data_IF_495114568805
#
_entry.id   IF_495114568805
#
_cell.length_a   1.000
_cell.length_b   1.000
_cell.length_c   1.000
_cell.angle_alpha   90.00
_cell.angle_beta   90.00
_cell.angle_gamma   90.00
#
_symmetry.space_group_name_H-M   'P 1'
#
loop_
_entity.id
_entity.type
_entity.pdbx_description
1 polymer ?
#
# COMPACT_ATOMS: atom_id res chain seq x y z
N UNK A 1 10.49 -16.68 -44.08
CA UNK A 1 9.69 -16.91 -43.13
C UNK A 1 9.47 -17.02 -41.52
N UNK A 2 10.72 -17.53 -41.14
CA UNK A 2 11.46 -17.71 -39.67
C UNK A 2 12.41 -15.90 -39.68
N UNK A 3 12.81 -15.33 -40.17
CA UNK A 3 13.44 -14.30 -40.28
C UNK A 3 12.65 -13.02 -39.44
N UNK A 4 11.29 -12.60 -40.13
CA UNK A 4 10.04 -12.19 -40.06
C UNK A 4 9.94 -11.87 -38.44
N UNK A 5 9.57 -13.08 -38.24
CA UNK A 5 8.78 -12.74 -36.46
C UNK A 5 9.93 -12.62 -35.61
N UNK A 6 11.00 -12.86 -35.63
CA UNK A 6 12.20 -12.49 -34.92
C UNK A 6 12.31 -11.14 -35.25
N UNK A 7 12.56 -10.56 -36.00
CA UNK A 7 12.55 -9.16 -35.99
C UNK A 7 11.62 -8.57 -35.50
N UNK A 8 10.32 -9.04 -36.06
CA UNK A 8 9.06 -8.30 -35.04
C UNK A 8 9.21 -8.42 -33.89
N UNK A 9 9.81 -9.42 -32.80
CA UNK A 9 9.89 -9.81 -31.57
C UNK A 9 11.16 -9.00 -31.23
N UNK A 10 12.30 -8.93 -32.03
CA UNK A 10 13.23 -7.96 -31.67
C UNK A 10 12.83 -6.52 -31.48
N UNK A 11 12.00 -5.74 -32.42
CA UNK A 11 11.65 -4.18 -32.61
C UNK A 11 10.41 -4.25 -31.74
N UNK A 12 9.03 -5.04 -31.48
CA UNK A 12 8.14 -5.02 -30.44
C UNK A 12 9.06 -5.14 -28.66
N UNK A 13 10.02 -5.75 -28.67
CA UNK A 13 10.14 -5.69 -27.21
C UNK A 13 11.55 -4.38 -27.01
N UNK A 14 12.11 -4.02 -28.02
CA UNK A 14 13.16 -2.89 -27.81
C UNK A 14 11.91 -1.91 -27.34
N UNK A 15 11.07 -1.27 -28.72
CA UNK A 15 10.21 -0.40 -28.64
C UNK A 15 9.37 -0.20 -27.27
N UNK A 16 8.95 -1.82 -26.42
CA UNK A 16 8.05 -1.70 -25.40
C UNK A 16 9.29 -1.40 -23.86
N UNK A 17 10.55 -2.11 -24.41
CA UNK A 17 11.60 -1.78 -23.33
C UNK A 17 11.81 -0.52 -23.27
N UNK A 18 11.97 -0.01 -23.96
CA UNK A 18 12.33 1.60 -23.90
C UNK A 18 11.53 2.30 -23.80
N UNK A 19 10.27 2.23 -23.66
CA UNK A 19 9.22 3.23 -23.54
C UNK A 19 9.46 3.36 -22.53
N UNK A 20 9.30 1.98 -21.43
CA UNK A 20 9.22 1.44 -19.46
C UNK A 20 10.42 1.86 -19.08
N UNK A 21 11.54 1.87 -19.47
CA UNK A 21 13.03 2.00 -18.78
C UNK A 21 13.62 3.48 -19.65
N UNK A 22 13.35 3.88 -20.47
CA UNK A 22 13.68 5.29 -21.37
C UNK A 22 15.05 5.42 -21.12
N UNK A 23 15.80 4.28 -20.60
CA UNK A 23 17.33 3.72 -20.97
C UNK A 23 17.64 2.49 -22.04
N UNK A 24 18.09 3.22 -23.62
CA UNK A 24 18.84 2.54 -24.31
C UNK A 24 19.08 1.42 -23.74
N UNK A 25 20.81 1.22 -23.71
CA UNK A 25 21.00 0.08 -23.34
C UNK A 25 20.48 -1.27 -22.17
N UNK A 26 19.32 -0.73 -21.27
CA UNK A 26 18.69 -1.79 -20.56
C UNK A 26 17.77 -2.25 -21.54
N UNK A 27 17.17 -1.30 -22.29
CA UNK A 27 16.02 -1.62 -23.79
C UNK A 27 17.16 -2.70 -24.29
N UNK A 28 18.26 -2.47 -25.50
CA UNK A 28 19.09 -3.57 -25.75
C UNK A 28 18.90 -5.00 -25.29
N UNK A 29 19.42 -4.70 -23.68
CA UNK A 29 20.03 -6.25 -22.56
C UNK A 29 18.57 -6.86 -22.26
N UNK A 30 17.17 -6.44 -22.03
CA UNK A 30 15.97 -6.99 -21.69
C UNK A 30 15.51 -7.06 -22.94
N UNK A 31 16.06 -7.15 -24.37
CA UNK A 31 15.44 -7.46 -25.83
C UNK A 31 16.22 -8.47 -26.11
N UNK A 32 17.73 -8.76 -25.87
CA UNK A 32 18.13 -9.82 -26.20
C UNK A 32 17.68 -10.70 -25.46
N UNK A 33 17.81 -11.11 -24.29
CA UNK A 33 17.04 -11.52 -22.97
C UNK A 33 16.19 -12.50 -23.71
N UNK A 34 14.63 -11.54 -24.03
CA UNK A 34 13.44 -11.93 -24.83
C UNK A 34 13.73 -13.05 -25.68
N UNK A 35 14.94 -12.26 -26.55
CA UNK A 35 14.73 -13.17 -27.90
C UNK A 35 15.52 -14.44 -27.71
N UNK A 36 16.54 -14.75 -26.62
CA UNK A 36 16.96 -15.89 -26.59
C UNK A 36 16.02 -16.71 -25.77
N UNK A 37 15.32 -16.41 -24.59
CA UNK A 37 14.15 -16.85 -24.26
C UNK A 37 12.55 -17.32 -25.10
N UNK A 38 12.56 -16.49 -26.36
CA UNK A 38 11.97 -17.20 -27.45
C UNK A 38 12.32 -17.81 -28.31
N UNK A 39 13.40 -17.95 -28.56
CA UNK A 39 14.42 -19.01 -29.28
C UNK A 39 14.43 -20.52 -28.59
N UNK A 40 14.90 -20.54 -27.18
CA UNK A 40 14.40 -21.56 -26.50
C UNK A 40 12.98 -22.46 -26.04
N UNK A 41 11.68 -21.15 -26.68
CA UNK A 41 10.60 -22.16 -25.64
C UNK A 41 9.81 -21.71 -27.35
N UNK A 42 10.27 -21.70 -28.46
CA UNK A 42 9.29 -21.14 -29.71
C UNK A 42 8.03 -22.12 -29.97
N UNK A 43 8.87 -23.15 -29.74
CA UNK A 43 7.72 -24.81 -30.46
C UNK A 43 6.80 -24.58 -29.17
N UNK A 44 6.58 -23.89 -27.65
CA UNK A 44 5.34 -23.91 -26.71
C UNK A 44 4.12 -21.90 -26.63
N UNK A 45 4.85 -21.60 -27.81
CA UNK A 45 4.46 -20.39 -27.71
C UNK A 45 3.79 -19.60 -29.20
N UNK A 46 2.38 -20.25 -28.71
CA UNK A 46 1.04 -19.94 -29.14
C UNK A 46 0.80 -18.46 -30.60
N UNK A 47 1.34 -17.53 -29.35
CA UNK A 47 1.18 -16.45 -29.72
C UNK A 47 2.92 -15.40 -29.61
N UNK A 48 3.94 -15.54 -30.66
CA UNK A 48 4.69 -14.72 -30.38
C UNK A 48 5.04 -13.06 -29.80
N UNK A 49 4.06 -12.64 -30.30
CA UNK A 49 3.83 -10.95 -30.04
C UNK A 49 2.95 -11.02 -28.36
N UNK A 50 2.12 -11.52 -28.32
CA UNK A 50 1.29 -11.18 -26.92
C UNK A 50 2.62 -12.28 -25.79
N UNK A 51 3.19 -13.18 -26.30
CA UNK A 51 4.52 -13.65 -24.98
C UNK A 51 5.59 -12.70 -25.25
N UNK A 52 5.87 -11.91 -26.47
CA UNK A 52 7.50 -11.12 -25.97
C UNK A 52 6.68 -9.79 -25.50
N UNK A 53 5.26 -9.33 -25.60
CA UNK A 53 5.54 -8.32 -24.45
C UNK A 53 4.97 -8.91 -23.12
N UNK A 54 4.41 -9.97 -22.90
CA UNK A 54 4.46 -10.78 -21.49
C UNK A 54 6.00 -10.30 -20.56
N UNK A 55 6.83 -11.20 -21.21
CA UNK A 55 8.21 -11.74 -21.07
C UNK A 55 8.60 -10.03 -21.14
N UNK A 56 8.70 -9.30 -22.27
CA UNK A 56 9.80 -8.10 -21.83
C UNK A 56 9.34 -7.26 -20.84
N UNK A 57 7.73 -7.54 -20.05
CA UNK A 57 7.12 -6.40 -19.35
C UNK A 57 8.14 -7.20 -17.92
N UNK A 58 7.99 -8.84 -17.53
CA UNK A 58 8.68 -9.17 -16.61
C UNK A 58 10.42 -9.31 -16.36
N UNK A 59 11.07 -8.94 -17.88
CA UNK A 59 12.19 -8.71 -17.37
C UNK A 59 12.84 -7.13 -17.23
N UNK A 60 11.78 -6.25 -17.87
CA UNK A 60 12.09 -4.51 -17.49
C UNK A 60 11.90 -4.66 -15.54
N UNK A 61 10.57 -5.86 -14.93
CA UNK A 61 10.50 -5.77 -13.63
C UNK A 61 11.78 -6.37 -13.17
N UNK A 62 12.02 -7.22 -13.34
CA UNK A 62 13.25 -8.61 -13.34
C UNK A 62 14.24 -7.39 -12.82
N UNK A 63 14.62 -6.59 -14.04
CA UNK A 63 15.68 -5.50 -13.87
C UNK A 63 16.16 -4.16 -12.94
N UNK A 64 14.41 -3.83 -13.23
CA UNK A 64 14.11 -2.54 -12.15
C UNK A 64 14.29 -3.03 -10.87
N UNK A 65 13.92 -4.66 -10.64
CA UNK A 65 14.06 -4.95 -9.00
C UNK A 65 15.34 -5.53 -8.91
N UNK A 66 16.63 -5.84 -9.42
CA UNK A 66 18.17 -6.11 -9.93
C UNK A 66 18.96 -4.78 -9.66
N UNK A 67 18.34 -3.56 -10.58
CA UNK A 67 18.70 -2.36 -10.53
C UNK A 67 18.98 -1.49 -8.68
N UNK A 68 17.18 -2.06 -8.21
CA UNK A 68 16.57 -1.83 -6.93
C UNK A 68 17.79 -2.69 -5.94
N UNK A 69 18.43 -3.58 -6.12
CA UNK A 69 19.07 -4.61 -5.40
C UNK A 69 20.68 -4.02 -4.64
N UNK A 70 21.22 -3.28 -6.56
CA UNK A 70 22.27 -2.65 -6.34
C UNK A 70 22.39 -1.22 -5.73
N UNK A 71 21.04 -0.74 -6.26
CA UNK A 71 20.55 0.60 -5.41
C UNK A 71 19.51 0.24 -4.30
N UNK A 72 20.06 0.18 -3.06
CA UNK A 72 19.92 0.07 -1.81
C UNK A 72 18.83 1.76 -1.20
N UNK A 73 19.01 2.22 -2.14
CA UNK A 73 18.59 3.72 -2.38
C UNK A 73 17.32 4.24 -2.77
N UNK A 74 16.15 3.78 -3.45
CA UNK A 74 14.88 4.44 -3.81
C UNK A 74 13.58 3.84 -3.44
N UNK A 75 13.52 3.75 -1.98
CA UNK A 75 12.58 3.55 -1.31
C UNK A 75 11.12 4.55 -1.62
N UNK A 76 10.34 4.30 -3.06
CA UNK A 76 8.90 4.99 -3.11
C UNK A 76 7.91 3.97 -3.28
N UNK A 77 8.54 2.71 -3.51
CA UNK A 77 7.51 1.50 -3.87
C UNK A 77 6.88 1.18 -2.30
N UNK A 78 7.54 0.87 -1.30
CA UNK A 78 6.65 0.56 -0.15
C UNK A 78 5.32 1.10 -0.45
N UNK A 79 4.83 2.29 -0.70
CA UNK A 79 3.63 2.78 -0.67
C UNK A 79 3.08 2.48 -1.53
N UNK A 80 3.28 1.93 -2.53
CA UNK A 80 2.76 1.48 -4.20
C UNK A 80 1.98 0.35 -4.07
N UNK A 81 2.25 -1.06 -3.20
CA UNK A 81 2.28 -1.77 -2.96
C UNK A 81 1.10 -1.70 -1.94
N UNK A 82 0.01 -1.27 -2.45
CA UNK A 82 -1.34 -1.52 -2.26
C UNK A 82 -2.07 -3.04 -1.73
N UNK A 83 -1.41 -3.64 -3.13
CA UNK A 83 -1.68 -5.26 -2.47
C UNK A 83 -0.69 -5.46 -1.79
N UNK A 84 -1.13 -5.71 -0.70
CA UNK A 84 -0.20 -6.57 0.25
C UNK A 84 -0.44 -8.19 -0.29
N UNK A 85 1.04 -8.89 -0.34
CA UNK A 85 1.14 -9.97 -0.81
C UNK A 85 -0.24 -10.86 -0.98
N UNK A 86 -0.48 -11.08 -1.97
CA UNK A 86 -1.95 -11.68 -2.01
C UNK A 86 -1.80 -12.65 -1.20
N UNK A 87 -1.01 -13.99 -1.15
CA UNK A 87 -0.40 -14.62 -0.28
C UNK A 87 -1.42 -14.34 1.08
N UNK A 88 -0.43 -13.16 1.73
CA UNK A 88 -1.04 -13.08 3.09
C UNK A 88 -2.57 -12.69 3.22
N UNK A 89 -2.96 -12.13 2.35
CA UNK A 89 -4.24 -11.90 2.45
C UNK A 89 -5.41 -12.72 2.10
N UNK A 90 -5.33 -13.79 1.54
CA UNK A 90 -6.09 -15.07 1.10
C UNK A 90 -6.11 -15.54 2.14
N UNK A 91 -4.62 -16.29 3.01
CA UNK A 91 -4.70 -16.85 3.80
C UNK A 91 -5.41 -16.26 5.49
N UNK A 92 -5.26 -15.37 5.82
CA UNK A 92 -6.28 -14.56 6.35
C UNK A 92 -7.88 -14.45 6.45
N UNK A 93 -7.98 -14.81 5.36
CA UNK A 93 -9.30 -14.65 4.96
C UNK A 93 -10.53 -15.85 4.80
N UNK A 94 -9.75 -17.23 5.06
CA UNK A 94 -10.32 -18.58 4.71
C UNK A 94 -10.64 -18.64 5.94
N UNK A 95 -9.75 -18.40 6.72
CA UNK A 95 -9.95 -18.13 8.40
C UNK A 95 -10.91 -17.23 9.30
N UNK A 96 -10.86 -16.17 8.62
CA UNK A 96 -12.21 -15.13 9.51
C UNK A 96 -13.50 -15.31 8.41
N UNK A 97 -13.68 -15.79 7.40
CA UNK A 97 -14.84 -15.70 6.95
C UNK A 97 -15.59 -17.49 7.19
N UNK A 98 -14.67 -18.37 7.98
CA UNK A 98 -15.22 -19.28 8.68
C UNK A 98 -16.61 -18.90 9.52
N UNK A 99 -15.97 -18.21 10.06
CA UNK A 99 -16.72 -18.10 11.25
C UNK A 99 -18.13 -16.60 11.71
N UNK A 100 -18.05 -15.90 10.05
CA UNK A 100 -18.95 -15.14 10.30
C UNK A 100 -20.54 -15.77 9.14
N UNK A 101 -21.26 -15.61 9.84
CA UNK A 101 -22.73 -15.78 8.77
C UNK A 101 -22.90 -14.87 7.50
N UNK A 102 -23.45 -15.71 6.70
CA UNK A 102 -23.95 -14.75 5.63
C UNK A 102 -24.43 -13.69 6.05
N UNK A 103 -25.47 -13.37 6.88
CA UNK A 103 -26.74 -12.13 7.15
C UNK A 103 -25.90 -11.37 7.95
N UNK A 104 -24.38 -11.50 8.79
CA UNK A 104 -23.48 -10.87 9.54
C UNK A 104 -23.16 -10.08 7.77
N UNK A 105 -22.15 -10.71 7.56
CA UNK A 105 -21.70 -10.11 5.89
C UNK A 105 -22.97 -9.25 4.91
N UNK A 106 -23.48 -9.53 4.68
CA UNK A 106 -24.95 -8.78 4.40
C UNK A 106 -24.95 -7.33 5.17
N UNK A 107 -25.08 -7.44 6.28
CA UNK A 107 -24.74 -5.81 7.08
C UNK A 107 -24.13 -5.43 7.11
N UNK A 108 -22.64 -5.56 6.88
CA UNK A 108 -21.42 -5.20 6.69
C UNK A 108 -21.31 -4.56 5.55
N UNK A 109 -21.55 -5.15 4.47
CA UNK A 109 -21.36 -4.57 3.20
C UNK A 109 -22.17 -3.66 2.34
N UNK A 110 -21.88 -3.25 1.73
CA UNK A 110 -22.88 -2.20 0.73
C UNK A 110 -23.45 -3.11 -0.56
N UNK A 111 -24.83 -3.20 -0.90
CA UNK A 111 -25.23 -3.80 -1.78
C UNK A 111 -24.72 -4.59 -2.94
N UNK A 112 -23.35 -3.75 -3.62
CA UNK A 112 -22.71 -3.74 -4.49
C UNK A 112 -21.64 -4.62 -4.10
N UNK A 113 -21.06 -4.93 -3.10
CA UNK A 113 -19.62 -5.62 -2.57
C UNK A 113 -20.30 -6.55 -1.73
N UNK A 114 -21.51 -6.69 -1.17
CA UNK A 114 -22.52 -8.15 -0.68
C UNK A 114 -22.80 -9.33 -2.36
N UNK A 115 -22.87 -8.28 -3.55
CA UNK A 115 -22.91 -9.39 -5.14
C UNK A 115 -22.10 -9.75 -5.45
N UNK A 116 -20.55 -9.21 -5.26
CA UNK A 116 -19.19 -8.88 -5.37
C UNK A 116 -18.56 -10.35 -4.65
N UNK A 117 -18.77 -10.49 -3.33
CA UNK A 117 -18.94 -11.75 -1.96
C UNK A 117 -20.04 -12.89 -3.01
N UNK A 118 -21.16 -12.85 -2.72
CA UNK A 118 -21.57 -13.88 -3.58
C UNK A 118 -21.42 -14.78 -4.70
N UNK A 119 -20.95 -13.75 -5.92
CA UNK A 119 -19.98 -14.06 -7.05
C UNK A 119 -19.06 -15.11 -6.61
N UNK A 120 -18.07 -14.44 -6.07
CA UNK A 120 -16.72 -14.99 -5.41
C UNK A 120 -16.94 -16.30 -4.63
N UNK A 121 -17.86 -16.27 -3.48
CA UNK A 121 -18.47 -17.21 -2.83
C UNK A 121 -18.64 -18.41 -4.02
N UNK A 122 -19.60 -17.94 -4.36
CA UNK A 122 -19.99 -19.32 -6.01
C UNK A 122 -18.63 -19.85 -6.52
N UNK A 123 -17.68 -18.96 -6.85
CA UNK A 123 -16.34 -19.67 -7.50
C UNK A 123 -15.27 -20.35 -6.82
N UNK A 124 -15.75 -20.61 -5.25
CA UNK A 124 -14.70 -20.99 -4.37
C UNK A 124 -13.62 -19.93 -3.92
N UNK A 125 -14.26 -18.64 -3.84
CA UNK A 125 -13.10 -17.66 -3.86
C UNK A 125 -11.89 -16.96 -4.23
N UNK A 126 -12.17 -18.23 -5.64
CA UNK A 126 -11.11 -18.17 -7.01
C UNK A 126 -11.44 -16.81 -7.70
N UNK A 127 -10.35 -15.87 -7.31
CA UNK A 127 -10.59 -15.09 -8.53
C UNK A 127 -10.57 -14.90 -10.22
N UNK A 128 -10.34 -15.67 -10.59
CA UNK A 128 -9.94 -16.45 -11.90
C UNK A 128 -11.14 -17.09 -12.59
N UNK A 129 -11.76 -17.85 -11.74
CA UNK A 129 -12.90 -17.91 -12.04
C UNK A 129 -14.25 -16.97 -11.65
N UNK A 130 -13.94 -15.98 -11.35
CA UNK A 130 -15.18 -14.85 -11.01
C UNK A 130 -14.56 -13.90 -12.05
N UNK A 131 -13.40 -14.32 -12.72
CA UNK A 131 -13.36 -13.75 -13.67
C UNK A 131 -14.06 -13.63 -15.26
N UNK A 132 -13.59 -15.29 -15.21
CA UNK A 132 -14.74 -16.20 -16.52
C UNK A 132 -15.98 -15.75 -16.08
N UNK A 133 -16.59 -15.92 -14.99
CA UNK A 133 -17.82 -16.12 -14.79
C UNK A 133 -18.45 -15.13 -15.10
N UNK A 134 -18.37 -13.83 -14.47
CA UNK A 134 -18.26 -12.32 -14.66
C UNK A 134 -18.21 -11.83 -16.26
N UNK A 135 -17.19 -12.70 -17.54
CA UNK A 135 -16.38 -12.15 -19.01
C UNK A 135 -15.64 -10.54 -18.19
N UNK A 136 -15.04 -10.38 -17.05
CA UNK A 136 -14.51 -9.82 -16.49
C UNK A 136 -12.70 -9.87 -17.04
N UNK A 137 -12.17 -9.29 -17.04
CA UNK A 137 -10.29 -9.18 -16.77
C UNK A 137 -10.15 -9.65 -15.82
N UNK A 138 -8.95 -10.67 -15.42
CA UNK A 138 -8.64 -10.62 -14.16
C UNK A 138 -8.47 -9.20 -13.32
N UNK A 139 -7.30 -8.45 -14.20
CA UNK A 139 -7.56 -7.50 -13.17
C UNK A 139 -8.91 -6.65 -12.72
N UNK A 140 -9.63 -6.57 -13.25
CA UNK A 140 -10.96 -5.86 -12.95
C UNK A 140 -11.89 -6.81 -12.12
N UNK A 141 -11.57 -8.05 -12.24
CA UNK A 141 -12.13 -8.97 -11.06
C UNK A 141 -11.57 -9.13 -9.50
N UNK A 142 -10.31 -9.20 -9.84
CA UNK A 142 -9.42 -8.30 -8.54
C UNK A 142 -9.70 -7.17 -8.23
N UNK A 143 -9.04 -6.36 -8.68
CA UNK A 143 -9.57 -4.85 -8.19
C UNK A 143 -11.18 -5.18 -7.34
N UNK A 144 -11.77 -5.75 -7.79
CA UNK A 144 -13.63 -5.57 -7.26
C UNK A 144 -13.26 -6.71 -5.71
N UNK A 145 -12.83 -7.42 -6.27
CA UNK A 145 -12.52 -8.42 -5.05
C UNK A 145 -11.79 -8.00 -3.83
N UNK A 146 -10.60 -7.01 -4.03
CA UNK A 146 -9.57 -6.89 -3.09
C UNK A 146 -10.80 -5.25 -2.41
N UNK A 147 -11.33 -4.60 -3.47
CA UNK A 147 -11.81 -3.67 -2.60
C UNK A 147 -13.30 -4.39 -1.53
N UNK A 148 -14.03 -5.02 -2.43
CA UNK A 148 -14.79 -5.68 -1.37
C UNK A 148 -14.61 -6.11 0.05
N UNK A 149 -13.37 -7.33 0.06
CA UNK A 149 -12.52 -7.41 1.00
C UNK A 149 -11.99 -6.26 1.95
N UNK A 150 -11.20 -5.58 1.35
CA UNK A 150 -10.90 -4.24 2.26
C UNK A 150 -12.20 -3.61 3.13
N UNK A 151 -13.38 -3.51 2.55
CA UNK A 151 -14.62 -2.81 3.25
C UNK A 151 -14.61 -3.80 4.27
N UNK A 152 -14.99 -4.54 3.73
CA UNK A 152 -15.53 -6.22 4.97
C UNK A 152 -14.59 -5.95 5.89
N UNK A 153 -13.16 -6.48 6.20
CA UNK A 153 -12.21 -5.86 7.32
C UNK A 153 -12.63 -4.21 7.65
N UNK A 154 -12.40 -3.43 7.33
CA UNK A 154 -12.89 -2.04 7.97
C UNK A 154 -14.14 -1.96 8.49
N UNK A 155 -15.11 -2.81 8.43
CA UNK A 155 -16.28 -3.06 8.82
C UNK A 155 -16.55 -3.74 9.59
N UNK A 156 -16.02 -4.94 9.88
CA UNK A 156 -15.79 -5.79 10.91
C UNK A 156 -14.91 -5.19 11.93
N UNK A 157 -13.56 -4.80 11.86
CA UNK A 157 -12.81 -4.25 12.71
C UNK A 157 -13.48 -2.91 13.42
N UNK A 158 -14.09 -2.07 13.19
CA UNK A 158 -14.54 -1.16 13.82
C UNK A 158 -16.22 -1.67 14.04
N UNK A 159 -17.03 -2.30 14.10
CA UNK A 159 -17.60 -3.20 14.65
C UNK A 159 -17.54 -3.99 16.04
N UNK A 160 -15.93 -4.26 16.06
CA UNK A 160 -15.30 -4.94 17.02
C UNK A 160 -14.38 -3.39 18.08
N UNK A 161 -14.71 -2.74 17.68
CA UNK A 161 -14.44 -1.61 18.41
C UNK A 161 -13.03 -0.88 18.14
N UNK A 162 -12.71 -1.60 16.88
CA UNK A 162 -11.11 -1.25 16.90
C UNK A 162 -11.23 0.36 16.03
N UNK A 163 -10.21 1.14 16.84
CA UNK A 163 -10.24 3.02 16.63
C UNK A 163 -8.84 3.44 15.63
N UNK A 164 -7.71 2.46 16.14
CA UNK A 164 -6.37 2.53 15.38
C UNK A 164 -5.91 1.52 14.21
N UNK A 165 -5.93 1.81 13.16
CA UNK A 165 -5.02 1.09 12.45
C UNK A 165 -5.36 1.25 10.68
N UNK A 166 -4.80 1.19 9.77
CA UNK A 166 -5.33 1.70 8.31
C UNK A 166 -6.24 0.42 8.20
N UNK A 167 -5.99 -0.31 8.70
CA UNK A 167 -7.36 -1.65 8.25
C UNK A 167 -8.70 -1.20 8.63
N UNK A 168 -8.92 -0.55 9.74
CA UNK A 168 -10.46 0.15 9.95
C UNK A 168 -10.80 1.16 8.67
N UNK A 169 -10.15 1.36 7.78
CA UNK A 169 -10.55 2.39 6.65
C UNK A 169 -10.68 1.25 5.34
N UNK A 170 -11.76 1.47 4.70
CA UNK A 170 -12.44 0.88 3.77
C UNK A 170 -11.78 1.19 2.02
N UNK A 171 -11.71 0.99 1.49
CA UNK A 171 -10.70 0.82 0.02
C UNK A 171 -10.70 2.41 -0.58
N UNK A 172 -12.38 3.02 -0.45
CA UNK A 172 -12.08 4.52 -1.18
C UNK A 172 -11.50 5.82 -0.49
N UNK A 173 -11.85 5.56 0.67
CA UNK A 173 -11.38 6.03 1.61
C UNK A 173 -9.57 6.24 2.20
N UNK A 174 -8.90 5.11 2.08
CA UNK A 174 -7.51 4.30 1.84
C UNK A 174 -6.62 5.44 0.74
N UNK A 175 -7.43 4.76 -0.56
CA UNK A 175 -6.54 5.60 -1.26
C UNK A 175 -6.85 7.15 -1.33
N UNK A 176 -7.68 7.70 -0.81
CA UNK A 176 -7.37 8.96 -0.92
C UNK A 176 -6.82 10.03 0.15
N UNK A 177 -6.66 8.81 0.97
CA UNK A 177 -5.68 9.35 2.35
C UNK A 177 -3.92 9.20 1.71
N UNK A 178 -3.74 7.64 0.84
CA UNK A 178 -2.66 7.77 0.55
C UNK A 178 -2.14 8.65 -0.74
N UNK A 179 -3.49 8.94 -1.57
CA UNK A 179 -2.81 10.17 -2.85
C UNK A 179 -2.81 11.00 -2.05
N UNK A 180 -3.41 11.94 -1.06
CA UNK A 180 -3.06 12.88 -0.11
C UNK A 180 -1.77 12.78 0.14
N UNK A 181 -1.29 11.64 0.97
CA UNK A 181 -0.02 11.66 1.50
C UNK A 181 1.05 11.79 0.46
N UNK A 182 1.16 11.16 -0.62
CA UNK A 182 1.64 11.84 -2.02
C UNK A 182 2.14 13.18 -2.01
N UNK A 183 0.83 13.40 -2.27
CA UNK A 183 0.48 14.99 -2.88
C UNK A 183 1.22 15.78 -1.97
N UNK A 184 1.02 15.36 -0.58
CA UNK A 184 1.39 16.59 0.73
C UNK A 184 3.13 16.08 0.85
N UNK A 185 3.42 15.11 0.27
CA UNK A 185 5.12 14.96 0.88
C UNK A 185 5.50 15.62 -0.27
N UNK A 186 5.11 15.62 -1.72
CA UNK A 186 5.79 16.05 -2.89
C UNK A 186 5.38 17.60 -2.86
N UNK A 187 4.59 18.22 -2.17
CA UNK A 187 4.37 19.45 -2.23
C UNK A 187 5.33 20.45 -0.66
N UNK A 188 5.52 19.38 -0.03
CA UNK A 188 6.27 19.71 1.04
C UNK A 188 8.11 19.60 0.34
N UNK A 189 8.33 18.74 -0.29
CA UNK A 189 10.04 18.83 -1.43
C UNK A 189 9.60 20.17 -2.12
N UNK A 190 8.75 20.35 -2.56
CA UNK A 190 8.58 21.65 -3.75
C UNK A 190 8.63 22.67 -2.57
N UNK A 191 8.34 22.90 -1.56
CA UNK A 191 8.14 24.06 -0.44
C UNK A 191 7.06 24.78 -1.31
N UNK A 192 5.91 24.27 -1.75
CA UNK A 192 4.70 24.66 -2.58
C UNK A 192 3.33 24.13 -1.49
N UNK A 193 2.90 24.18 -0.47
CA UNK A 193 2.02 23.99 0.25
C UNK A 193 0.70 24.41 0.21
N UNK A 194 0.99 26.02 -0.49
CA UNK A 194 -0.08 26.73 -1.09
C UNK A 194 -0.92 25.97 -1.93
N UNK A 195 -0.55 25.14 -2.96
CA UNK A 195 -1.35 24.51 -3.72
C UNK A 195 -2.26 23.42 -3.11
N UNK A 196 -1.94 23.00 -1.80
CA UNK A 196 -2.83 22.05 -1.07
C UNK A 196 -4.16 22.38 -0.32
N UNK A 197 -4.64 24.05 -0.84
CA UNK A 197 -5.78 25.06 -0.52
C UNK A 197 -6.71 24.25 -0.67
N UNK A 198 -7.14 22.88 -1.57
CA UNK A 198 -8.33 22.50 -1.75
C UNK A 198 -8.52 21.58 -0.80
N UNK A 199 -7.46 20.80 0.05
CA UNK A 199 -7.58 20.09 0.90
C UNK A 199 -7.59 20.92 2.63
N UNK A 200 -6.65 22.19 2.66
CA UNK A 200 -6.78 22.81 3.87
C UNK A 200 -8.17 23.70 4.31
N UNK A 201 -8.82 23.46 5.37
CA UNK A 201 -9.65 24.09 6.36
C UNK A 201 -9.15 25.15 7.81
N UNK A 202 -9.02 25.92 7.11
CA UNK A 202 -8.81 27.64 8.26
C UNK A 202 -7.54 26.80 8.65
N UNK A 203 -6.71 26.34 8.17
CA UNK A 203 -5.27 26.69 8.28
C UNK A 203 -4.13 27.39 7.92
N UNK A 204 -3.81 28.38 8.85
CA UNK A 204 -2.66 29.10 8.04
C UNK A 204 -1.39 28.41 7.72
N UNK A 205 -1.07 29.13 6.46
CA UNK A 205 0.16 28.41 5.48
C UNK A 205 1.03 28.36 6.62
N UNK A 206 1.41 29.59 7.28
CA UNK A 206 2.73 29.92 8.54
C UNK A 206 2.42 28.84 9.19
N UNK A 207 1.90 28.36 9.87
CA UNK A 207 1.27 27.13 10.88
C UNK A 207 2.10 25.83 10.36
N UNK A 208 1.97 25.54 9.28
CA UNK A 208 2.75 24.31 8.07
C UNK A 208 3.91 24.24 8.80
N UNK A 209 4.82 23.59 9.73
CA UNK A 209 5.97 23.73 10.03
C UNK A 209 6.74 22.88 8.33
N UNK A 210 7.56 23.42 7.41
CA UNK A 210 8.49 22.54 6.97
C UNK A 210 9.18 21.61 7.14
N UNK A 211 8.95 20.44 6.79
CA UNK A 211 9.35 19.56 7.36
C UNK A 211 10.43 18.35 6.31
N UNK A 212 11.49 17.99 6.61
CA UNK A 212 12.42 17.59 6.05
C UNK A 212 12.01 16.14 5.98
N UNK A 213 11.07 15.67 4.64
CA UNK A 213 10.78 14.48 4.72
C UNK A 213 11.71 13.74 3.39
N UNK A 214 12.47 13.12 3.43
CA UNK A 214 13.36 11.86 2.55
C UNK A 214 12.38 10.75 2.12
N UNK A 215 11.76 9.81 3.22
CA UNK A 215 11.06 9.12 2.41
C UNK A 215 10.03 9.06 3.55
N UNK A 216 9.09 8.59 3.29
CA UNK A 216 7.46 7.90 3.99
C UNK A 216 7.74 6.46 4.35
N UNK A 217 7.55 5.66 5.42
CA UNK A 217 7.76 4.39 5.82
C UNK A 217 6.44 3.54 6.13
N UNK A 218 5.48 4.11 6.32
CA UNK A 218 3.91 3.97 6.81
C UNK A 218 3.10 4.66 6.75
N UNK A 219 1.96 4.80 6.87
CA UNK A 219 1.20 5.34 8.43
C UNK A 219 0.23 4.61 8.88
N UNK A 220 -0.18 5.46 9.99
CA UNK A 220 -1.41 4.83 10.44
C UNK A 220 -2.59 6.06 10.64
N UNK A 221 -3.64 5.37 11.31
CA UNK A 221 -4.88 6.11 11.05
C UNK A 221 -5.25 5.62 12.70
N UNK A 222 -6.30 6.92 13.56
CA UNK A 222 -6.82 6.70 14.28
C UNK A 222 -8.05 8.08 14.22
N UNK A 223 -8.83 7.08 14.52
CA UNK A 223 -10.75 7.83 14.49
C UNK A 223 -10.52 8.33 15.77
N UNK A 224 -10.63 9.61 16.12
CA UNK A 224 -10.39 10.35 17.66
C UNK A 224 -12.10 10.54 17.65
N UNK A 225 -13.24 10.36 16.74
CA UNK A 225 -14.55 10.66 17.17
C UNK A 225 -15.19 10.37 15.77
N UNK A 226 -16.23 10.30 15.30
CA UNK A 226 -17.52 9.72 14.51
C UNK A 226 -17.03 10.36 13.02
N UNK A 227 -16.14 12.08 13.28
CA UNK A 227 -15.95 12.98 12.06
C UNK A 227 -14.22 13.20 12.29
N UNK A 228 -13.93 12.67 13.21
CA UNK A 228 -12.27 13.31 12.94
C UNK A 228 -11.34 12.31 13.09
N UNK A 229 -10.27 12.15 11.94
CA UNK A 229 -9.56 11.59 11.65
C UNK A 229 -8.22 11.74 12.34
N UNK A 230 -7.24 11.11 12.48
CA UNK A 230 -5.65 11.23 13.04
C UNK A 230 -4.72 10.31 11.70
N UNK A 231 -4.25 10.89 11.24
CA UNK A 231 -3.49 10.45 9.84
C UNK A 231 -1.69 10.68 11.09
N UNK A 232 -1.35 9.42 11.13
CA UNK A 232 0.38 9.32 11.54
C UNK A 232 1.36 9.00 10.55
N UNK A 233 2.61 9.63 10.24
CA UNK A 233 3.12 9.30 9.05
C UNK A 233 4.87 9.01 9.29
N UNK A 234 4.91 8.24 10.01
CA UNK A 234 6.20 7.80 10.01
C UNK A 234 7.36 8.22 8.87
N UNK A 235 8.52 8.96 8.85
CA UNK A 235 9.37 9.29 7.91
C UNK A 235 10.93 9.32 8.16
N UNK A 236 11.59 8.79 6.92
CA UNK A 236 12.87 9.41 7.35
C UNK A 236 13.22 10.81 7.01
N UNK A 237 13.94 11.53 7.33
CA UNK A 237 14.75 12.89 7.26
C UNK A 237 15.70 12.45 6.13
N UNK A 238 16.49 13.68 5.72
CA UNK A 238 17.55 13.96 4.75
C UNK A 238 18.86 13.43 5.53
N UNK A 239 19.10 13.43 6.89
CA UNK A 239 19.70 12.33 7.76
C UNK A 239 19.64 11.09 8.00
N UNK A 240 18.70 10.79 7.44
CA UNK A 240 18.04 9.20 7.80
C UNK A 240 17.79 8.82 9.29
N UNK A 241 16.98 10.23 9.95
CA UNK A 241 16.65 9.86 11.54
C UNK A 241 15.18 10.02 11.32
N UNK A 242 14.59 8.85 11.68
CA UNK A 242 13.14 8.68 11.82
C UNK A 242 12.48 9.91 12.92
N UNK A 243 11.15 10.41 11.78
CA UNK A 243 10.29 11.50 12.35
C UNK A 243 9.14 10.97 12.01
N UNK A 244 8.05 11.62 12.67
CA UNK A 244 6.61 11.54 12.78
C UNK A 244 5.95 13.18 12.33
N UNK A 245 5.23 12.82 11.38
CA UNK A 245 3.67 14.32 11.68
C UNK A 245 2.73 13.75 11.20
N UNK A 246 1.78 14.25 12.16
CA UNK A 246 0.25 13.76 12.29
C UNK A 246 -0.66 15.03 11.67
N UNK A 247 -1.57 14.43 11.16
CA UNK A 247 -2.66 15.50 10.13
C UNK A 247 -4.01 14.72 10.68
N UNK A 248 -4.30 15.69 11.59
CA UNK A 248 -6.17 15.91 11.93
C UNK A 248 -6.85 16.37 10.29
N UNK A 249 -7.57 15.21 10.38
CA UNK A 249 -8.72 15.53 9.12
C UNK A 249 -10.34 15.03 9.73
N UNK A 250 -10.98 16.10 8.40
CA UNK A 250 -12.04 15.22 8.32
C UNK A 250 -12.46 14.92 7.00
N UNK A 251 -13.55 14.41 6.98
CA UNK A 251 -14.11 14.11 5.57
C UNK A 251 -15.82 14.59 5.03
N UNK A 252 -15.44 15.68 3.99
CA UNK A 252 -16.67 16.50 4.17
C UNK A 252 -17.82 15.67 3.14
N UNK A 253 -19.08 16.40 2.86
CA UNK A 253 -20.28 15.62 2.38
C UNK A 253 -19.81 15.57 1.14
N UNK A 254 -18.93 15.84 0.34
CA UNK A 254 -17.90 15.17 -1.06
C UNK A 254 -17.28 13.93 -0.55
N UNK A 255 -17.11 13.35 0.35
CA UNK A 255 -15.92 12.50 0.63
C UNK A 255 -14.37 12.81 0.26
N UNK A 256 -14.22 14.24 0.63
CA UNK A 256 -12.77 14.95 0.34
C UNK A 256 -12.44 15.04 1.71
N UNK A 257 -10.93 14.75 1.82
CA UNK A 257 -10.19 15.41 3.02
C UNK A 257 -9.91 16.40 3.16
N UNK A 258 -10.46 17.18 4.44
CA UNK A 258 -10.14 18.66 5.08
C UNK A 258 -9.53 18.40 6.30
N UNK A 259 -8.27 18.92 6.01
CA UNK A 259 -7.31 19.25 7.04
C UNK A 259 -6.92 19.91 7.36
N UNK A 260 -7.06 19.68 9.25
CA UNK A 260 -7.76 21.20 9.72
C UNK A 260 -6.62 21.43 10.98
N UNK A 261 -5.31 20.28 10.95
CA UNK A 261 -4.53 20.55 12.23
C UNK A 261 -3.68 20.09 11.78
N UNK A 262 -2.04 20.34 11.81
CA UNK A 262 -0.85 19.54 11.62
C UNK A 262 -0.20 19.69 12.93
N UNK A 263 0.59 18.51 13.33
CA UNK A 263 1.43 18.07 14.78
C UNK A 263 2.65 17.40 13.89
N UNK A 264 3.45 18.37 13.89
CA UNK A 264 4.86 18.38 13.27
C UNK A 264 5.93 17.69 14.27
N UNK A 265 5.65 17.89 15.70
CA UNK A 265 6.55 17.10 16.61
C UNK A 265 5.95 16.22 17.00
N UNK A 266 6.32 14.72 17.76
CA UNK A 266 5.76 14.31 18.77
C UNK A 266 6.10 15.30 19.96
N UNK A 267 5.42 15.08 21.36
CA UNK A 267 5.84 15.34 22.26
C UNK A 267 7.09 14.62 22.96
N UNK A 268 7.12 13.57 23.19
CA UNK A 268 8.27 13.08 22.93
C UNK A 268 8.77 11.82 22.34
N UNK A 269 10.37 11.73 22.08
CA UNK A 269 10.61 10.91 21.74
C UNK A 269 11.46 9.59 22.12
N UNK A 270 11.61 8.44 22.06
CA UNK A 270 12.55 7.43 23.36
C UNK A 270 13.09 6.35 21.69
N UNK A 271 14.28 6.32 21.84
CA UNK A 271 14.95 5.25 21.09
C UNK A 271 15.34 4.22 21.89
N UNK A 272 15.01 3.41 21.51
CA UNK A 272 15.03 1.54 21.82
C UNK A 272 16.12 1.04 20.98
N UNK A 273 16.90 0.28 21.58
CA UNK A 273 17.90 -0.57 20.61
C UNK A 273 17.17 -2.29 21.08
N UNK A 274 15.74 -2.22 21.08
CA UNK A 274 15.34 -3.68 20.83
C UNK A 274 14.61 -4.38 19.75
N UNK A 275 14.58 -5.50 19.32
CA UNK A 275 14.07 -5.77 18.14
C UNK A 275 12.60 -5.63 18.17
N UNK A 276 11.69 -5.87 17.04
CA UNK A 276 10.05 -5.24 17.32
C UNK A 276 9.80 -6.78 17.49
N UNK A 277 10.50 -7.74 17.58
CA UNK A 277 9.50 -9.07 18.23
C UNK A 277 9.67 -8.91 20.13
N UNK A 278 10.59 -8.74 20.67
CA UNK A 278 11.19 -8.54 21.51
C UNK A 278 10.09 -7.31 22.00
N UNK A 279 9.80 -6.53 21.63
CA UNK A 279 9.15 -5.21 21.91
C UNK A 279 7.41 -5.93 22.15
N UNK A 280 7.08 -6.16 20.94
CA UNK A 280 5.41 -6.84 21.42
C UNK A 280 5.58 -8.10 22.22
N UNK A 281 6.79 -8.24 22.97
CA UNK A 281 6.42 -9.29 23.98
C UNK A 281 6.12 -8.71 25.65
N UNK A 282 7.46 -7.63 25.49
CA UNK A 282 7.07 -6.81 26.66
C UNK A 282 6.07 -5.62 26.60
N UNK A 283 5.61 -5.09 25.55
CA UNK A 283 4.12 -4.27 25.64
C UNK A 283 3.15 -4.93 26.05
N UNK A 284 2.39 -4.18 27.01
CA UNK A 284 1.12 -4.10 27.30
C UNK A 284 0.34 -4.89 25.82
N UNK A 285 -0.76 -5.64 26.52
CA UNK A 285 -1.62 -6.50 25.64
C UNK A 285 -2.67 -5.20 24.83
N UNK A 286 -2.42 -5.22 23.58
CA UNK A 286 -3.17 -4.17 23.00
C UNK A 286 -4.68 -4.67 22.65
N UNK A 287 -5.44 -3.81 22.99
CA UNK A 287 -7.23 -4.06 22.93
C UNK A 287 -7.37 -3.20 22.24
N UNK A 288 -8.18 -3.75 21.12
CA UNK A 288 -8.75 -2.84 19.56
C UNK A 288 -7.71 -1.93 19.16
N UNK A 289 -6.66 -2.54 18.63
CA UNK A 289 -5.62 -1.25 17.97
C UNK A 289 -4.98 -0.41 19.02
N UNK A 290 -5.33 -0.32 20.40
CA UNK A 290 -4.51 0.47 21.15
C UNK A 290 -3.66 -0.26 22.38
N UNK A 291 -2.80 0.41 22.74
CA UNK A 291 -1.72 0.05 24.06
C UNK A 291 -2.56 0.60 25.18
N UNK A 292 -3.58 -0.02 26.11
CA UNK A 292 -3.99 0.37 27.48
C UNK A 292 -3.15 1.09 28.62
N UNK A 293 -1.91 0.84 28.51
CA UNK A 293 -1.09 1.23 29.62
C UNK A 293 -1.18 2.63 29.09
N UNK A 294 -0.82 3.55 30.07
CA UNK A 294 -0.02 5.03 30.06
C UNK A 294 1.22 5.22 29.63
N UNK A 295 1.29 6.12 28.85
CA UNK A 295 3.16 6.95 28.51
C UNK A 295 3.98 6.43 29.25
N UNK A 296 3.71 6.66 30.39
CA UNK A 296 4.61 6.47 31.47
C UNK A 296 5.08 5.09 31.70
N UNK A 297 4.33 4.53 31.79
CA UNK A 297 4.16 3.40 32.27
C UNK A 297 4.82 2.30 30.93
N UNK A 298 4.70 2.51 29.74
CA UNK A 298 5.41 2.14 28.41
C UNK A 298 6.84 2.72 28.72
N UNK A 299 7.02 4.19 29.06
CA UNK A 299 8.26 4.48 29.12
C UNK A 299 8.93 3.82 29.91
N UNK A 300 8.64 3.36 31.13
CA UNK A 300 9.26 2.87 32.37
C UNK A 300 9.83 1.32 31.81
N UNK A 301 8.71 0.19 30.87
CA UNK A 301 8.75 -0.71 30.57
C UNK A 301 10.06 -0.97 29.84
N UNK A 302 9.98 -0.03 28.64
CA UNK A 302 11.08 0.05 27.53
C UNK A 302 12.29 0.65 27.91
N UNK A 303 12.54 1.31 29.30
CA UNK A 303 13.63 1.74 29.80
C UNK A 303 14.38 0.53 30.93
N UNK A 304 13.26 -0.14 31.19
CA UNK A 304 13.74 -0.81 32.41
C UNK A 304 14.62 -2.38 31.88
N UNK A 305 14.39 -2.29 30.50
CA UNK A 305 14.85 -3.67 29.90
C UNK A 305 16.37 -3.54 29.21
N UNK A 306 16.16 -1.97 28.90
CA UNK A 306 17.53 -1.39 28.44
C UNK A 306 18.66 -1.58 29.11
N UNK A 307 18.39 -1.85 30.74
CA UNK A 307 19.28 -2.13 31.74
C UNK A 307 19.87 -3.17 32.48
N UNK A 308 18.94 -4.32 31.79
CA UNK A 308 19.09 -5.93 31.56
C UNK A 308 20.43 -6.65 30.72
N UNK A 309 20.30 -5.60 29.98
CA UNK A 309 21.30 -6.39 28.48
C UNK A 309 22.16 -5.51 28.24
N UNK A 310 23.18 -4.95 29.51
CA UNK A 310 24.74 -4.58 30.12
C UNK A 310 25.26 -5.33 30.64
#
# INVERSE_FOLDING_TARGET
>A
MREDIYQKIRDHSFNLAYYMTKDYNDSEDITQIVSIKFLENKEKVENPIAWSRTVTKNEVYNRAKQLKKSEILVETDKFDNYAGTLEDFLDNLEESDKVMSEIEIKELLSRDDFRIYKHLKSCDFVVNKMAKKLKLTYYSAHTRAYKMKRNLKAKKLLNEGYTTSRDIIGYSMNKNIVKFIKLFVQKMKENDLASLHSYLENIDKAEIECLDIAEVLDYEIRIKDDMIHEIVIPHKNSNKQVNFCCVRFKIDKQKKIKVFEFVSKPKTTIPIKISKNQIYKILPKIEKGQITASFEKIKKILLKDIHNDL
#
